data_IF_628921176247
#
_entry.id   IF_628921176247
#
_cell.length_a   1.000
_cell.length_b   1.000
_cell.length_c   1.000
_cell.angle_alpha   90.00
_cell.angle_beta   90.00
_cell.angle_gamma   90.00
#
_symmetry.space_group_name_H-M   'P 1'
#
loop_
_entity.id
_entity.type
_entity.pdbx_description
1 polymer ?
#
# COMPACT_ATOMS: atom_id res chain seq x y z
N UNK A 1 -32.65 -15.97 -2.25
CA UNK A 1 -32.18 -14.93 -2.52
C UNK A 1 -30.56 -14.91 -2.49
N UNK A 2 -30.09 -15.03 -1.42
CA UNK A 2 -28.66 -15.05 -0.28
C UNK A 2 -27.78 -15.87 -1.26
N UNK A 3 -28.36 -17.16 -1.43
CA UNK A 3 -27.21 -18.04 -2.06
C UNK A 3 -26.22 -17.88 -3.14
N UNK A 4 -27.44 -16.79 -4.18
CA UNK A 4 -26.58 -16.24 -5.33
C UNK A 4 -25.86 -14.92 -5.07
N UNK A 5 -25.77 -14.12 -4.38
CA UNK A 5 -25.07 -13.21 -3.56
C UNK A 5 -24.00 -13.67 -3.42
N UNK A 6 -23.59 -14.83 -3.11
CA UNK A 6 -22.32 -15.59 -2.11
C UNK A 6 -21.57 -15.89 -3.05
N UNK A 7 -22.53 -16.91 -4.40
CA UNK A 7 -21.32 -17.37 -5.48
C UNK A 7 -20.99 -16.13 -6.05
N UNK A 8 -21.90 -14.94 -6.75
CA UNK A 8 -20.97 -13.77 -7.52
C UNK A 8 -20.21 -13.12 -6.36
N UNK A 9 -20.01 -12.83 -4.91
CA UNK A 9 -18.92 -12.36 -4.41
C UNK A 9 -17.72 -13.20 -4.34
N UNK A 10 -17.87 -14.40 -4.33
CA UNK A 10 -16.95 -15.12 -4.31
C UNK A 10 -16.61 -15.24 -5.67
N UNK A 11 -17.02 -15.21 -6.79
CA UNK A 11 -16.30 -14.81 -8.43
C UNK A 11 -15.66 -13.65 -8.93
N UNK A 12 -15.92 -12.85 -7.46
CA UNK A 12 -14.91 -11.71 -7.53
C UNK A 12 -13.86 -11.97 -6.61
N UNK A 13 -13.55 -12.39 -5.64
CA UNK A 13 -12.81 -13.00 -4.71
C UNK A 13 -11.50 -14.38 -6.01
N UNK A 14 -11.74 -14.81 -7.12
CA UNK A 14 -11.19 -15.80 -7.31
C UNK A 14 -10.28 -14.98 -8.20
N UNK A 15 -10.63 -14.07 -8.78
CA UNK A 15 -9.51 -13.42 -9.89
C UNK A 15 -8.04 -12.45 -8.98
N UNK A 16 -8.09 -12.57 -7.55
CA UNK A 16 -7.42 -12.04 -6.62
C UNK A 16 -6.54 -13.56 -6.19
N UNK A 17 -7.19 -14.57 -6.14
CA UNK A 17 -5.96 -15.55 -6.09
C UNK A 17 -5.52 -16.45 -7.14
N UNK A 18 -6.00 -16.38 -8.02
CA UNK A 18 -5.30 -16.62 -9.50
C UNK A 18 -4.27 -15.55 -10.27
N UNK A 19 -4.32 -13.74 -10.25
CA UNK A 19 -3.31 -13.65 -9.86
C UNK A 19 -2.25 -13.83 -9.08
N UNK A 20 -2.15 -14.78 -8.13
CA UNK A 20 -1.06 -14.92 -7.48
C UNK A 20 -0.26 -16.80 -7.73
N UNK A 21 -0.68 -17.07 -9.20
CA UNK A 21 -0.03 -17.93 -9.86
C UNK A 21 1.49 -17.88 -10.13
N UNK A 22 2.21 -18.60 -8.90
CA UNK A 22 3.20 -18.91 -9.13
C UNK A 22 4.26 -19.75 -10.05
N UNK A 23 5.05 -18.34 -10.70
CA UNK A 23 5.61 -19.64 -12.30
C UNK A 23 6.48 -20.90 -11.63
N UNK A 24 6.67 -22.15 -11.54
CA UNK A 24 6.76 -23.10 -10.94
C UNK A 24 8.25 -23.59 -12.06
N UNK A 25 8.87 -23.06 -12.39
CA UNK A 25 9.60 -23.50 -13.72
C UNK A 25 11.14 -22.82 -13.17
N UNK A 26 12.38 -23.87 -12.34
CA UNK A 26 13.27 -24.22 -12.19
C UNK A 26 13.97 -23.08 -10.86
N UNK A 27 13.98 -23.68 -9.64
CA UNK A 27 15.07 -23.22 -8.75
C UNK A 27 14.48 -22.55 -7.03
N UNK A 28 15.31 -21.68 -6.43
CA UNK A 28 15.18 -21.04 -5.06
C UNK A 28 14.87 -19.52 -6.05
N UNK A 29 15.53 -19.46 -7.33
CA UNK A 29 15.37 -17.88 -8.31
C UNK A 29 13.60 -17.37 -7.88
N UNK A 30 13.11 -18.28 -8.59
CA UNK A 30 11.70 -17.69 -8.80
C UNK A 30 10.83 -17.31 -7.78
N UNK A 31 11.56 -18.19 -6.30
CA UNK A 31 10.47 -17.59 -4.77
C UNK A 31 10.72 -16.07 -4.50
N UNK A 32 12.35 -15.62 -4.32
CA UNK A 32 12.59 -14.40 -3.94
C UNK A 32 12.21 -13.32 -5.48
N UNK A 33 12.34 -14.16 -6.97
CA UNK A 33 11.14 -12.84 -7.25
C UNK A 33 9.67 -12.78 -7.60
N UNK A 34 9.14 -14.00 -7.20
CA UNK A 34 7.44 -13.88 -6.77
C UNK A 34 7.20 -13.23 -5.76
N UNK A 35 7.78 -13.32 -4.78
CA UNK A 35 7.88 -12.55 -3.78
C UNK A 35 8.00 -11.07 -3.59
N UNK A 36 8.82 -10.60 -4.15
CA UNK A 36 9.68 -9.22 -4.81
C UNK A 36 8.19 -8.43 -5.58
N UNK A 37 8.27 -9.52 -6.46
CA UNK A 37 6.80 -9.00 -7.45
C UNK A 37 5.46 -8.78 -6.61
N UNK A 38 4.89 -9.84 -5.90
CA UNK A 38 3.98 -9.54 -5.38
C UNK A 38 3.73 -8.46 -4.29
N UNK A 39 4.85 -8.36 -3.26
CA UNK A 39 5.06 -6.98 -2.50
C UNK A 39 4.98 -5.71 -3.29
N UNK A 40 5.79 -5.86 -4.59
CA UNK A 40 5.72 -4.22 -5.01
C UNK A 40 4.90 -3.81 -6.23
N UNK A 41 4.08 -5.19 -6.10
CA UNK A 41 2.66 -4.63 -7.34
C UNK A 41 1.25 -4.99 -6.51
N UNK A 42 1.50 -5.45 -5.65
CA UNK A 42 0.33 -5.43 -4.57
C UNK A 42 0.16 -5.00 -3.37
N UNK A 43 1.12 -5.57 -2.50
CA UNK A 43 1.59 -5.01 -1.11
C UNK A 43 1.62 -3.88 -1.21
N UNK A 44 2.48 -2.18 -1.58
CA UNK A 44 3.07 -1.55 -1.54
C UNK A 44 1.54 -0.61 -1.88
N UNK A 45 0.86 -0.46 -3.12
CA UNK A 45 -0.18 0.46 -3.29
C UNK A 45 -1.08 -0.23 -2.66
N UNK A 46 -1.60 -0.88 -1.99
CA UNK A 46 -2.72 -1.32 -0.32
C UNK A 46 -2.48 -0.60 0.54
N UNK A 47 -1.04 -0.52 0.66
CA UNK A 47 -0.26 -0.07 2.29
C UNK A 47 -0.51 1.63 1.81
N UNK A 48 -0.11 2.28 0.61
CA UNK A 48 -0.47 3.68 0.16
C UNK A 48 -1.45 4.22 0.20
N UNK A 49 -2.68 2.99 -0.37
CA UNK A 49 -4.28 3.61 -0.07
C UNK A 49 -4.40 3.64 1.35
N UNK A 50 -4.25 2.83 2.41
CA UNK A 50 -4.55 2.78 3.88
C UNK A 50 -3.77 3.49 4.32
N UNK A 51 -2.55 4.37 4.25
CA UNK A 51 -1.70 5.31 4.93
C UNK A 51 -2.40 6.91 3.98
N UNK A 52 -3.15 6.87 3.02
CA UNK A 52 -3.82 8.11 2.63
C UNK A 52 -5.34 7.85 3.28
N UNK A 53 -5.58 6.90 3.94
CA UNK A 53 -6.87 7.12 4.43
C UNK A 53 -6.80 7.16 5.71
N UNK A 54 -5.84 6.80 6.38
CA UNK A 54 -5.36 7.29 7.75
C UNK A 54 -4.92 8.58 7.92
N UNK A 55 -4.29 9.18 6.84
CA UNK A 55 -4.43 10.48 6.96
C UNK A 55 -4.98 11.80 6.87
N UNK A 56 -6.21 11.32 6.18
CA UNK A 56 -7.60 11.58 5.88
C UNK A 56 -8.15 12.11 7.43
N UNK A 57 -8.39 10.54 7.82
CA UNK A 57 -9.03 10.34 8.92
C UNK A 57 -8.45 11.02 10.36
N UNK A 58 -7.29 11.39 10.51
CA UNK A 58 -6.32 11.92 11.20
C UNK A 58 -6.28 13.51 11.11
N UNK A 59 -6.47 14.12 9.61
CA UNK A 59 -6.94 15.76 9.70
C UNK A 59 -8.78 15.93 10.22
N UNK A 60 -9.71 15.21 9.77
CA UNK A 60 -10.61 15.15 10.03
C UNK A 60 -10.60 15.49 11.73
N UNK A 61 -10.74 14.12 12.50
CA UNK A 61 -10.19 14.12 14.04
C UNK A 61 -9.75 15.35 14.47
N UNK A 62 -8.72 16.05 13.92
CA UNK A 62 -8.32 17.46 14.41
C UNK A 62 -9.65 18.51 14.42
N UNK A 63 -10.06 18.67 13.37
CA UNK A 63 -10.72 19.84 12.90
C UNK A 63 -12.59 19.70 13.85
N UNK A 64 -12.63 18.49 13.99
CA UNK A 64 -13.62 17.86 15.10
C UNK A 64 -13.18 18.24 16.61
N UNK A 65 -12.09 18.35 16.90
CA UNK A 65 -11.90 18.55 18.41
C UNK A 65 -11.45 19.99 18.50
N UNK A 66 -12.11 20.99 17.47
CA UNK A 66 -11.72 21.91 17.39
C UNK A 66 -12.63 23.05 18.93
N UNK A 67 -13.30 22.56 19.37
CA UNK A 67 -14.02 23.29 20.25
C UNK A 67 -13.83 22.86 21.90
N UNK A 68 -12.97 22.07 22.01
CA UNK A 68 -12.29 21.60 23.74
C UNK A 68 -10.43 21.47 23.96
N UNK A 69 -10.14 22.59 24.24
CA UNK A 69 -8.74 23.43 24.83
C UNK A 69 -7.88 21.63 24.83
N UNK A 70 -8.09 20.97 25.57
CA UNK A 70 -7.47 19.63 26.42
C UNK A 70 -7.36 18.87 25.26
N UNK A 71 -8.50 18.39 24.31
CA UNK A 71 -8.10 17.40 22.83
C UNK A 71 -7.80 18.09 22.29
N UNK A 72 -7.48 19.27 21.84
CA UNK A 72 -6.58 20.09 20.65
C UNK A 72 -5.44 19.30 20.85
N UNK A 73 -4.73 19.38 22.51
CA UNK A 73 -3.15 19.33 22.12
C UNK A 73 -3.09 17.71 21.91
N UNK A 74 -3.91 16.73 22.56
CA UNK A 74 -4.00 15.73 22.32
C UNK A 74 -4.03 15.05 20.35
N UNK A 75 -4.89 15.80 20.35
CA UNK A 75 -5.14 15.68 18.62
C UNK A 75 -4.05 16.04 17.49
N UNK A 76 -3.55 17.21 18.41
CA UNK A 76 -2.03 18.13 17.55
C UNK A 76 -1.28 16.72 17.33
N UNK A 77 -0.52 16.42 18.63
CA UNK A 77 0.21 15.18 18.49
C UNK A 77 -0.26 13.81 17.56
N UNK A 78 -1.56 13.93 17.64
CA UNK A 78 -1.87 12.35 16.67
C UNK A 78 -2.21 12.81 14.96
N UNK A 79 -1.95 13.84 14.80
CA UNK A 79 -1.69 14.47 13.51
C UNK A 79 -0.36 14.12 12.90
N UNK A 80 0.79 14.96 14.19
CA UNK A 80 2.15 14.66 14.00
C UNK A 80 2.57 13.14 13.62
N UNK A 81 1.84 12.66 14.56
CA UNK A 81 2.04 10.94 14.21
C UNK A 81 1.74 10.52 12.77
N UNK A 82 0.32 11.26 12.52
CA UNK A 82 0.17 10.89 11.28
C UNK A 82 0.46 11.34 10.18
N UNK A 83 1.64 12.38 9.87
CA UNK A 83 2.70 12.93 9.40
C UNK A 83 3.65 12.14 9.17
N UNK A 84 4.01 11.67 10.50
CA UNK A 84 5.44 10.95 10.65
C UNK A 84 5.11 9.94 9.63
N UNK A 85 4.29 8.93 10.08
CA UNK A 85 3.86 7.97 9.05
C UNK A 85 3.64 8.01 7.99
N UNK A 86 3.51 8.87 7.31
CA UNK A 86 3.30 9.47 5.76
C UNK A 86 4.61 9.92 5.02
N UNK A 87 5.14 10.77 5.84
CA UNK A 87 6.50 10.52 5.18
C UNK A 87 7.41 9.69 5.75
N UNK A 88 7.59 8.94 6.00
CA UNK A 88 8.34 7.37 6.59
C UNK A 88 7.86 6.52 5.52
N UNK A 89 6.63 6.25 4.69
CA UNK A 89 6.36 5.20 3.46
C UNK A 89 6.97 6.24 2.37
N UNK A 90 6.64 7.30 2.00
CA UNK A 90 6.81 8.35 1.28
C UNK A 90 8.38 8.41 0.81
N UNK A 91 9.08 8.44 1.66
CA UNK A 91 10.56 8.50 1.94
C UNK A 91 11.21 7.31 1.45
N UNK A 92 10.55 5.99 2.13
CA UNK A 92 11.31 4.72 1.61
C UNK A 92 11.23 4.53 0.43
N UNK A 93 9.70 5.12 -0.43
CA UNK A 93 9.43 4.71 -1.55
C UNK A 93 10.42 5.69 -2.46
N UNK A 94 10.43 6.69 -2.25
CA UNK A 94 11.31 7.55 -2.99
C UNK A 94 12.62 7.74 -3.17
N UNK A 95 13.05 6.77 -1.85
CA UNK A 95 14.38 6.60 -1.58
C UNK A 95 14.82 5.53 -2.90
N UNK A 96 13.84 4.31 -2.96
CA UNK A 96 13.82 3.06 -3.28
C UNK A 96 13.49 3.44 -5.44
N UNK A 97 13.04 4.11 -5.49
CA UNK A 97 12.84 5.06 -6.84
C UNK A 97 14.26 5.72 -7.52
N UNK A 98 14.52 6.27 -6.40
CA UNK A 98 16.09 7.04 -6.58
C UNK A 98 16.78 6.21 -6.98
N UNK A 99 17.21 5.28 -5.68
CA UNK A 99 18.17 4.14 -6.23
C UNK A 99 17.83 3.12 -7.44
N UNK A 100 16.75 2.99 -7.61
CA UNK A 100 16.44 2.12 -8.77
C UNK A 100 16.73 2.57 -10.63
N UNK A 101 16.68 4.14 -10.45
CA UNK A 101 16.39 5.39 -11.24
C UNK A 101 18.28 5.61 -11.53
N UNK A 102 18.97 5.81 -10.57
CA UNK A 102 20.19 5.89 -10.12
C UNK A 102 20.76 4.88 -10.96
N UNK A 103 20.67 3.60 -10.34
CA UNK A 103 21.30 2.37 -11.13
C UNK A 103 20.72 1.45 -12.64
N UNK A 104 19.63 2.34 -12.77
CA UNK A 104 19.14 1.98 -14.28
C UNK A 104 17.82 0.70 -14.01
N UNK A 105 17.69 0.77 -12.54
CA UNK A 105 17.28 -1.23 -12.16
C UNK A 105 15.36 -0.96 -13.45
N UNK A 106 14.72 0.37 -13.40
CA UNK A 106 13.50 0.63 -13.77
C UNK A 106 13.65 1.01 -15.13
N UNK A 107 14.68 1.16 -15.74
CA UNK A 107 14.94 1.39 -17.12
C UNK A 107 15.35 0.63 -18.40
N UNK A 108 15.65 -0.80 -17.95
CA UNK A 108 15.29 -1.70 -19.01
C UNK A 108 14.01 -2.45 -19.11
N UNK A 109 13.29 -1.91 -19.68
CA UNK A 109 11.94 -2.28 -20.33
C UNK A 109 11.07 -1.57 -21.11
N UNK A 110 11.41 -1.39 -22.08
CA UNK A 110 10.50 -0.89 -23.22
C UNK A 110 11.73 -0.57 -24.31
N UNK A 111 12.22 -1.42 -25.29
CA UNK A 111 12.64 -2.24 -26.48
C UNK A 111 11.53 -2.86 -26.86
N UNK A 112 10.72 -3.13 -27.29
CA UNK A 112 10.26 -3.82 -28.38
C UNK A 112 9.38 -5.17 -27.57
#
# INVERSE_FOLDING_TARGET
>A
MIKKAFTILSLYFVPSWVLAQFDATGGAEPFFNSVGVFINERLIPVMILLALVYVIYSGVSFIASAGEQSKREEKKKQIFWGIIGLFVIISIWGLVALVGRSFNLFAGGTLQ
#
